data_IF_192899981486
#
_entry.id   IF_192899981486
#
_cell.length_a   1.000
_cell.length_b   1.000
_cell.length_c   1.000
_cell.angle_alpha   90.00
_cell.angle_beta   90.00
_cell.angle_gamma   90.00
#
_symmetry.space_group_name_H-M   'P 1'
#
loop_
_entity.id
_entity.type
_entity.pdbx_description
1 polymer ?
#
# COMPACT_ATOMS: atom_id res chain seq x y z
N UNK A 1 -7.55 7.17 6.25
CA UNK A 1 -8.11 7.61 5.34
C UNK A 1 -8.77 7.58 4.04
N UNK A 2 -10.10 7.53 3.93
CA UNK A 2 -10.46 7.17 2.74
C UNK A 2 -10.03 7.60 1.29
N UNK A 3 -9.90 6.15 0.61
CA UNK A 3 -9.07 6.89 -0.90
C UNK A 3 -10.44 6.26 -1.84
N UNK A 4 -10.83 7.09 -2.70
CA UNK A 4 -11.64 6.90 -4.15
C UNK A 4 -10.48 6.10 -5.26
N UNK A 5 -10.85 4.76 -5.57
CA UNK A 5 -10.10 4.05 -6.63
C UNK A 5 -11.10 3.56 -7.98
N UNK A 6 -10.58 4.00 -8.92
CA UNK A 6 -10.85 4.10 -10.33
C UNK A 6 -10.42 3.20 -11.25
N UNK A 7 -10.98 1.83 -11.92
CA UNK A 7 -10.41 0.50 -12.12
C UNK A 7 -11.15 0.10 -13.55
N UNK A 8 -10.53 -0.41 -14.51
CA UNK A 8 -11.06 -1.06 -15.69
C UNK A 8 -11.66 -2.49 -15.56
N UNK A 9 -12.30 -3.26 -15.85
CA UNK A 9 -12.95 -4.09 -15.68
C UNK A 9 -12.08 -5.44 -15.91
N UNK A 10 -10.90 -5.24 -16.06
CA UNK A 10 -9.69 -6.47 -15.64
C UNK A 10 -9.21 -5.89 -14.28
N UNK A 11 -9.49 -4.52 -13.66
CA UNK A 11 -9.31 -4.87 -12.46
C UNK A 11 -7.64 -3.79 -12.16
N UNK A 12 -7.33 -3.00 -13.13
CA UNK A 12 -6.10 -2.57 -13.40
C UNK A 12 -6.74 -0.88 -12.97
N UNK A 13 -6.24 -0.55 -11.65
CA UNK A 13 -6.28 1.08 -11.27
C UNK A 13 -5.88 1.85 -12.60
N UNK A 14 -6.99 2.94 -12.94
CA UNK A 14 -6.84 4.06 -13.31
C UNK A 14 -6.48 5.22 -12.47
N UNK A 15 -7.15 5.86 -11.17
CA UNK A 15 -6.82 6.28 -10.51
C UNK A 15 -6.91 6.14 -9.10
N UNK A 16 -6.21 6.97 -8.39
CA UNK A 16 -6.63 6.77 -7.16
C UNK A 16 -6.32 8.14 -6.32
N UNK A 17 -6.80 8.69 -5.71
CA UNK A 17 -6.90 9.94 -4.99
C UNK A 17 -8.21 9.58 -3.58
N UNK A 18 -7.46 10.99 -2.33
CA UNK A 18 -7.81 11.25 -1.46
C UNK A 18 -8.38 12.78 -1.41
N UNK A 19 -9.47 12.88 -0.34
CA UNK A 19 -9.74 14.29 -0.31
C UNK A 19 -11.02 14.74 -0.42
N UNK A 20 -11.41 15.55 -1.39
CA UNK A 20 -12.61 16.06 -2.14
C UNK A 20 -12.58 15.88 -3.71
N UNK A 21 -12.88 14.45 -3.84
CA UNK A 21 -12.86 13.88 -5.21
C UNK A 21 -14.36 13.62 -5.87
N UNK A 22 -14.53 13.45 -6.92
CA UNK A 22 -16.00 13.23 -7.21
C UNK A 22 -15.94 12.30 -7.76
N UNK A 23 -16.69 11.84 -7.18
CA UNK A 23 -17.28 10.46 -7.09
C UNK A 23 -17.83 10.07 -8.65
N UNK A 24 -17.43 9.33 -9.73
CA UNK A 24 -17.56 8.88 -11.16
C UNK A 24 -19.15 8.51 -10.71
N UNK A 25 -19.57 8.43 -12.09
CA UNK A 25 -20.45 7.98 -12.65
C UNK A 25 -21.05 7.04 -13.72
N UNK A 26 -21.38 5.55 -13.89
CA UNK A 26 -20.87 4.86 -15.13
C UNK A 26 -19.11 4.47 -15.19
N UNK A 27 -18.57 4.27 -14.36
CA UNK A 27 -17.41 3.59 -14.16
C UNK A 27 -17.46 3.20 -13.28
N UNK A 28 -16.63 2.05 -12.91
CA UNK A 28 -16.30 0.91 -12.13
C UNK A 28 -15.05 1.71 -10.90
N UNK A 29 -15.78 2.14 -9.57
CA UNK A 29 -14.89 2.57 -8.24
C UNK A 29 -15.37 2.04 -7.05
N UNK A 30 -14.29 2.01 -6.05
CA UNK A 30 -14.37 1.86 -5.26
C UNK A 30 -13.40 2.77 -4.02
N UNK A 31 -14.69 2.88 -2.88
CA UNK A 31 -14.08 4.10 -1.22
C UNK A 31 -12.82 2.48 -0.54
N UNK A 32 -11.74 2.52 -0.53
CA UNK A 32 -11.33 2.17 0.61
C UNK A 32 -10.41 2.76 1.48
N UNK A 33 -9.80 1.98 2.38
CA UNK A 33 -8.77 2.41 3.33
C UNK A 33 -7.90 1.86 2.88
N UNK A 34 -6.44 2.27 2.29
CA UNK A 34 -4.98 1.24 2.39
C UNK A 34 -4.33 1.13 3.59
N UNK A 35 -4.43 0.08 3.59
CA UNK A 35 -3.60 -0.25 5.13
C UNK A 35 -2.57 0.32 5.49
N UNK A 36 -1.65 0.22 6.50
CA UNK A 36 -0.49 1.30 6.39
C UNK A 36 0.50 -0.20 6.07
N UNK A 37 2.16 0.50 5.65
CA UNK A 37 2.88 -0.40 4.82
C UNK A 37 2.16 -1.49 4.07
N UNK A 38 1.30 -1.16 3.08
CA UNK A 38 0.50 -2.22 2.26
C UNK A 38 0.50 -0.57 0.74
N UNK A 39 0.22 -1.37 -0.28
CA UNK A 39 -0.12 -0.43 -1.61
C UNK A 39 -0.80 -1.26 -2.47
N UNK A 40 -1.91 -0.62 -2.88
CA UNK A 40 -3.16 -1.04 -3.82
C UNK A 40 -2.52 -1.45 -4.83
N UNK A 41 -2.41 -2.90 -5.67
CA UNK A 41 -2.04 -3.73 -6.64
C UNK A 41 -2.82 -3.51 -7.72
N UNK A 42 -4.28 -3.84 -7.24
CA UNK A 42 -5.23 -4.23 -8.54
C UNK A 42 -6.69 -4.83 -7.96
N UNK A 43 -7.77 -4.61 -8.39
CA UNK A 43 -8.71 -4.95 -8.20
C UNK A 43 -9.33 -6.37 -8.86
N UNK A 44 -9.72 -7.15 -7.62
CA UNK A 44 -10.40 -8.72 -8.56
C UNK A 44 -11.64 -7.82 -8.57
N UNK A 45 -11.90 -8.47 -9.97
CA UNK A 45 -13.18 -7.92 -10.88
C UNK A 45 -13.74 -9.72 -10.65
N UNK A 46 -13.63 -10.61 -10.61
CA UNK A 46 -13.71 -11.82 -11.00
C UNK A 46 -15.11 -12.47 -10.19
N UNK A 47 -16.07 -11.13 -9.02
CA UNK A 47 -17.08 -11.39 -8.50
C UNK A 47 -17.92 -10.28 -8.78
N UNK A 48 -19.21 -10.42 -8.76
CA UNK A 48 -20.20 -9.12 -8.54
C UNK A 48 -19.48 -8.33 -7.74
N UNK A 49 -18.96 -8.54 -6.33
CA UNK A 49 -18.58 -7.33 -5.12
C UNK A 49 -17.49 -7.59 -5.57
N UNK A 50 -16.60 -6.59 -6.19
CA UNK A 50 -15.02 -6.20 -6.31
C UNK A 50 -14.47 -6.31 -5.20
N UNK A 51 -13.12 -6.98 -4.91
CA UNK A 51 -12.27 -6.67 -3.90
C UNK A 51 -10.80 -6.46 -3.99
N UNK A 52 -10.04 -5.25 -2.84
CA UNK A 52 -8.99 -4.78 -3.64
C UNK A 52 -7.75 -5.88 -3.39
N UNK A 53 -7.03 -5.69 -4.07
CA UNK A 53 -5.77 -6.69 -3.70
C UNK A 53 -4.12 -5.62 -3.58
N UNK A 54 -4.07 -5.94 -2.19
CA UNK A 54 -2.36 -5.23 -1.62
C UNK A 54 -1.25 -6.21 -2.12
N UNK A 55 -0.13 -5.65 -2.10
CA UNK A 55 0.83 -5.55 -1.85
C UNK A 55 1.76 -5.27 -1.02
N UNK A 56 2.60 -5.63 -0.32
CA UNK A 56 3.79 -5.10 0.70
C UNK A 56 4.46 -3.84 0.06
N UNK A 57 4.79 -2.28 0.59
CA UNK A 57 5.65 -1.19 0.17
C UNK A 57 7.02 -2.62 0.07
N UNK A 58 7.36 -2.46 -0.90
CA UNK A 58 8.86 -3.38 -1.21
C UNK A 58 9.69 -1.94 -0.10
N UNK A 59 10.71 -3.02 0.19
CA UNK A 59 11.88 -2.19 1.36
C UNK A 59 12.35 -1.69 0.52
N UNK A 60 13.04 0.22 0.89
CA UNK A 60 13.87 0.68 0.18
C UNK A 60 15.29 0.69 0.82
N UNK A 61 16.49 0.74 -0.26
CA UNK A 61 17.56 1.08 0.12
C UNK A 61 17.88 1.41 1.59
N UNK A 62 16.98 2.61 1.61
CA UNK A 62 17.30 3.42 3.09
C UNK A 62 16.82 2.13 4.29
N UNK A 63 16.01 1.82 3.88
CA UNK A 63 15.36 0.89 5.34
C UNK A 63 15.98 -0.28 5.28
N UNK A 64 16.99 -0.20 4.07
CA UNK A 64 18.21 -1.63 5.07
C UNK A 64 19.09 -1.57 5.08
N UNK A 65 19.48 0.02 4.87
CA UNK A 65 20.96 0.52 5.79
C UNK A 65 20.43 0.93 6.98
N UNK A 66 19.40 0.99 7.45
CA UNK A 66 18.84 1.19 8.49
C UNK A 66 18.67 -0.07 9.76
N UNK A 67 18.28 -1.01 8.74
CA UNK A 67 18.45 -2.01 9.64
C UNK A 67 19.54 -2.88 9.83
N UNK A 68 20.89 -2.59 8.85
CA UNK A 68 21.58 -2.87 9.19
C UNK A 68 22.41 -1.99 10.27
N UNK A 69 22.71 -0.60 10.38
CA UNK A 69 22.74 0.27 11.30
C UNK A 69 22.34 0.28 12.44
N UNK A 70 20.98 -0.42 12.94
CA UNK A 70 20.31 -0.97 14.04
C UNK A 70 20.99 -2.08 14.60
N UNK A 71 21.39 -3.59 13.54
CA UNK A 71 21.98 -4.10 14.06
C UNK A 71 23.08 -4.08 14.72
N UNK A 72 23.84 -3.25 13.83
CA UNK A 72 25.24 -2.75 14.18
C UNK A 72 25.32 -2.27 15.68
N UNK A 73 24.46 -1.61 16.08
CA UNK A 73 24.25 -0.69 17.45
C UNK A 73 23.82 -1.65 18.42
N UNK A 74 23.12 -2.43 17.85
CA UNK A 74 23.01 -3.37 19.48
C UNK A 74 24.05 -4.36 19.21
N UNK A 75 24.88 -4.68 18.77
CA UNK A 75 25.78 -6.27 18.80
C UNK A 75 27.02 -5.09 18.99
N UNK A 76 27.09 -3.42 18.66
CA UNK A 76 28.07 -3.05 19.91
C UNK A 76 27.64 -2.95 21.10
N UNK A 77 26.25 -2.50 21.23
CA UNK A 77 25.44 -2.54 22.75
C UNK A 77 25.71 -4.14 24.00
N UNK A 78 25.71 -5.07 22.95
CA UNK A 78 26.27 -6.32 23.71
C UNK A 78 27.50 -6.78 23.97
N UNK A 79 28.43 -6.04 23.27
CA UNK A 79 29.77 -6.00 23.02
C UNK A 79 30.28 -5.34 24.57
N UNK A 80 29.81 -4.08 24.91
CA UNK A 80 29.77 -3.54 25.86
C UNK A 80 29.32 -3.09 27.08
N UNK A 81 28.27 -4.66 26.91
CA UNK A 81 27.63 -4.71 28.36
C UNK A 81 26.47 -3.78 28.61
N UNK A 82 26.18 -2.95 27.80
CA UNK A 82 25.09 -2.16 28.27
C UNK A 82 23.43 -2.27 27.79
#
# INVERSE_FOLDING_TARGET
>A
MKTLVIYDTTGRIIYLGSGDVLEPVGIPFLWLEIPTGKILKSIDTSKPIHTPIYKEVPKTEIDDVKEQLTAVQIALAEMMGV
#
